data_IF_590630331041
#
_entry.id   IF_590630331041
#
_cell.length_a   1.000
_cell.length_b   1.000
_cell.length_c   1.000
_cell.angle_alpha   90.00
_cell.angle_beta   90.00
_cell.angle_gamma   90.00
#
_symmetry.space_group_name_H-M   'P 1'
#
loop_
_entity.id
_entity.type
_entity.pdbx_description
1 polymer ?
#
# COMPACT_ATOMS: atom_id res chain seq x y z
N UNK A 1 3.96 -45.10 23.86
CA UNK A 1 2.80 -43.13 24.22
C UNK A 1 4.37 -42.57 23.80
N UNK A 2 4.21 -41.35 22.68
CA UNK A 2 5.22 -40.55 22.25
C UNK A 2 5.48 -39.28 23.47
N UNK A 3 6.37 -38.71 23.67
CA UNK A 3 6.86 -37.71 23.22
C UNK A 3 8.40 -37.15 23.29
N UNK A 4 8.95 -36.88 21.86
CA UNK A 4 10.54 -36.28 22.39
C UNK A 4 9.53 -34.79 22.68
N UNK A 5 10.61 -34.43 23.54
CA UNK A 5 10.33 -32.85 23.92
C UNK A 5 11.53 -32.04 22.67
N UNK A 6 11.17 -31.32 22.17
CA UNK A 6 12.12 -30.62 21.24
C UNK A 6 12.12 -29.27 22.14
N UNK A 7 13.36 -28.86 22.50
CA UNK A 7 13.73 -27.23 23.37
C UNK A 7 13.63 -26.73 21.90
N UNK A 8 12.26 -25.45 22.31
CA UNK A 8 12.70 -24.36 21.73
C UNK A 8 13.29 -23.20 22.00
N UNK A 9 14.20 -23.07 21.42
CA UNK A 9 15.30 -21.74 21.02
C UNK A 9 14.73 -20.44 21.10
N UNK A 10 14.27 -19.96 22.05
CA UNK A 10 13.55 -18.71 21.75
C UNK A 10 14.77 -17.50 21.30
N UNK A 11 14.85 -17.12 20.37
CA UNK A 11 15.56 -16.11 19.51
C UNK A 11 14.93 -14.85 20.39
N UNK A 12 15.82 -14.01 21.41
CA UNK A 12 15.43 -13.18 22.21
C UNK A 12 15.48 -11.74 20.63
N UNK A 13 14.66 -11.69 19.59
CA UNK A 13 14.26 -11.23 19.00
C UNK A 13 13.72 -9.59 19.94
N UNK A 14 15.25 -8.48 19.99
CA UNK A 14 15.05 -6.84 20.36
C UNK A 14 14.13 -6.26 19.47
N UNK A 15 12.85 -6.25 20.11
CA UNK A 15 11.31 -5.72 19.49
C UNK A 15 11.64 -4.46 19.26
N UNK A 16 12.79 -3.98 17.37
CA UNK A 16 12.11 -3.47 16.40
C UNK A 16 10.67 -4.35 15.74
N UNK A 17 9.81 -3.96 16.11
CA UNK A 17 8.26 -4.23 15.85
C UNK A 17 8.44 -3.22 14.66
N UNK A 18 8.82 -3.47 13.40
CA UNK A 18 8.06 -3.48 11.79
C UNK A 18 6.45 -3.91 12.33
N UNK A 19 6.02 -2.71 12.14
CA UNK A 19 4.76 -3.49 11.76
C UNK A 19 4.56 -3.57 9.79
N UNK A 20 4.46 -4.72 9.66
CA UNK A 20 4.03 -5.09 8.25
C UNK A 20 2.69 -4.60 8.04
N UNK A 21 2.63 -3.61 7.33
CA UNK A 21 1.41 -3.12 6.75
C UNK A 21 0.68 -3.99 5.83
N UNK A 22 -0.41 -4.25 5.61
CA UNK A 22 -0.70 -4.78 5.09
C UNK A 22 -0.20 -3.88 3.00
N UNK A 23 0.29 -4.87 1.95
CA UNK A 23 0.26 -4.57 0.81
C UNK A 23 -0.53 -4.37 -0.06
N UNK A 24 -0.85 -2.59 -0.60
CA UNK A 24 -1.27 -2.49 -1.24
C UNK A 24 -1.31 -2.29 -2.86
N UNK A 25 -1.99 -2.11 -3.86
CA UNK A 25 -1.89 -1.24 -4.92
C UNK A 25 -2.83 -0.11 -5.37
N UNK A 26 -2.00 1.05 -5.25
CA UNK A 26 -2.49 2.22 -5.41
C UNK A 26 -2.71 2.06 -7.49
N UNK A 27 -4.63 2.79 -7.88
CA UNK A 27 -4.41 3.23 -9.47
C UNK A 27 -4.73 4.07 -9.26
N UNK A 28 -4.37 4.67 -10.68
CA UNK A 28 -4.40 6.30 -10.60
C UNK A 28 -6.08 6.05 -11.73
N UNK A 29 -6.86 6.73 -11.46
CA UNK A 29 -7.98 6.56 -12.42
C UNK A 29 -8.05 7.96 -13.15
N UNK A 30 -7.18 8.63 -13.92
CA UNK A 30 -6.89 9.95 -13.84
C UNK A 30 -8.07 10.21 -14.84
N UNK A 31 -9.42 10.04 -15.79
CA UNK A 31 -10.08 10.11 -16.58
C UNK A 31 -11.06 10.66 -15.21
N UNK A 32 -11.40 9.93 -14.18
CA UNK A 32 -12.42 9.96 -13.18
C UNK A 32 -11.88 10.74 -11.90
N UNK A 33 -10.79 11.54 -11.88
CA UNK A 33 -9.95 12.14 -10.76
C UNK A 33 -10.06 11.45 -9.40
N UNK A 34 -9.70 10.24 -9.47
CA UNK A 34 -9.55 9.12 -8.37
C UNK A 34 -8.60 8.21 -8.64
N UNK A 35 -8.12 7.96 -7.13
CA UNK A 35 -7.33 6.80 -6.90
C UNK A 35 -8.06 5.91 -5.96
N UNK A 36 -7.94 3.87 -6.78
CA UNK A 36 -8.62 3.07 -6.27
C UNK A 36 -6.93 2.74 -5.33
N UNK A 37 -7.54 1.87 -4.32
CA UNK A 37 -6.73 0.87 -3.44
C UNK A 37 -7.15 -0.88 -3.55
N UNK A 38 -5.89 -1.36 -4.43
CA UNK A 38 -6.79 -2.77 -4.97
C UNK A 38 -6.02 -3.57 -3.77
N UNK A 39 -6.48 -4.70 -3.26
CA UNK A 39 -5.88 -5.79 -2.80
C UNK A 39 -4.96 -6.79 -3.69
N UNK A 40 -3.86 -6.58 -3.60
CA UNK A 40 -3.04 -7.16 -5.19
C UNK A 40 -3.10 -9.06 -5.15
N UNK A 41 -3.86 -9.49 -4.13
CA UNK A 41 -4.03 -11.23 -3.92
C UNK A 41 -5.26 -11.24 -4.67
N UNK A 42 -5.94 -10.51 -4.41
CA UNK A 42 -7.44 -10.53 -5.08
C UNK A 42 -7.96 -9.84 -6.12
N UNK A 43 -6.99 -8.72 -6.42
CA UNK A 43 -7.56 -7.60 -7.55
C UNK A 43 -8.26 -6.97 -7.82
N UNK A 44 -8.99 -6.94 -5.74
CA UNK A 44 -10.67 -6.21 -5.63
C UNK A 44 -10.13 -4.83 -4.99
N UNK A 45 -11.00 -4.11 -5.58
CA UNK A 45 -10.92 -2.35 -5.11
C UNK A 45 -10.98 -2.41 -3.77
N UNK A 46 -10.77 -2.24 -2.60
CA UNK A 46 -11.09 -2.22 -1.42
C UNK A 46 -10.85 -0.70 -0.81
N UNK A 47 -11.00 0.43 -1.61
CA UNK A 47 -11.05 1.65 -1.17
C UNK A 47 -10.71 2.32 -2.54
N UNK A 48 -11.35 3.49 -2.36
CA UNK A 48 -11.27 4.97 -3.56
C UNK A 48 -11.12 5.93 -2.99
N UNK A 49 -10.13 6.75 -3.38
CA UNK A 49 -10.31 8.13 -2.83
C UNK A 49 -10.00 9.21 -3.90
N UNK A 50 -10.93 10.36 -3.53
CA UNK A 50 -10.87 11.37 -4.46
C UNK A 50 -9.77 12.36 -4.35
N UNK A 51 -9.28 12.69 -5.61
CA UNK A 51 -7.98 13.12 -5.79
C UNK A 51 -7.97 14.95 -5.25
N UNK A 52 -9.30 15.29 -5.49
CA UNK A 52 -9.58 16.74 -4.97
C UNK A 52 -8.64 17.94 -5.32
N UNK A 53 -8.09 17.60 -6.65
CA UNK A 53 -7.63 18.73 -6.87
C UNK A 53 -8.48 19.40 -8.14
N UNK A 54 -7.88 20.88 -8.35
CA UNK A 54 -8.61 21.59 -8.73
C UNK A 54 -8.44 21.74 -10.77
N UNK A 55 -9.80 21.94 -11.23
CA UNK A 55 -9.68 21.93 -12.50
C UNK A 55 -9.11 20.47 -13.29
N UNK A 56 -8.28 20.91 -14.58
CA UNK A 56 -8.22 19.61 -15.00
C UNK A 56 -6.98 19.11 -14.70
N UNK A 57 -6.68 19.31 -13.47
CA UNK A 57 -5.14 18.23 -12.79
C UNK A 57 -5.15 17.28 -12.33
N UNK A 58 -5.17 16.16 -12.98
CA UNK A 58 -5.51 15.25 -12.64
C UNK A 58 -4.19 14.04 -12.28
N UNK A 59 -3.84 13.22 -11.11
CA UNK A 59 -2.76 12.54 -11.06
C UNK A 59 -2.29 11.50 -12.35
N UNK A 60 -1.37 11.58 -12.84
CA UNK A 60 -0.28 10.91 -14.05
C UNK A 60 0.35 9.62 -13.68
N UNK A 61 0.77 10.08 -12.44
CA UNK A 61 1.96 8.84 -11.49
C UNK A 61 1.60 9.15 -10.17
N UNK A 62 1.55 7.33 -9.56
CA UNK A 62 2.11 7.72 -8.31
C UNK A 62 3.07 6.47 -7.77
N UNK A 63 3.99 7.64 -6.19
CA UNK A 63 5.03 6.81 -6.24
C UNK A 63 4.56 6.55 -4.65
N UNK A 64 4.74 5.15 -4.35
CA UNK A 64 4.55 4.33 -2.20
C UNK A 64 6.06 4.50 -2.31
N UNK A 65 6.42 5.01 -1.15
CA UNK A 65 7.55 4.92 0.11
C UNK A 65 7.47 3.35 0.68
N UNK A 66 7.97 3.13 1.19
CA UNK A 66 7.94 1.19 1.97
C UNK A 66 7.77 1.67 3.20
N UNK A 67 7.53 2.79 3.66
CA UNK A 67 6.81 3.24 5.13
C UNK A 67 5.06 3.07 4.81
N UNK A 68 4.21 2.92 3.25
CA UNK A 68 3.24 2.58 2.94
C UNK A 68 2.73 4.52 2.71
N UNK A 69 3.48 5.94 2.63
CA UNK A 69 3.05 6.82 2.16
C UNK A 69 2.98 6.61 0.87
N UNK A 70 1.78 7.50 -0.15
CA UNK A 70 1.49 7.52 -1.35
C UNK A 70 1.73 8.75 -1.90
N UNK A 71 2.12 9.72 -2.82
CA UNK A 71 2.42 10.56 -3.56
C UNK A 71 2.22 10.19 -4.67
N UNK A 72 1.01 11.39 -5.57
CA UNK A 72 0.32 11.18 -6.25
C UNK A 72 1.29 12.88 -7.10
N UNK A 73 1.34 12.71 -8.30
CA UNK A 73 1.80 14.13 -9.41
C UNK A 73 1.54 13.99 -10.63
N UNK A 74 0.87 15.64 -10.60
CA UNK A 74 -0.21 16.08 -11.78
C UNK A 74 0.43 15.64 -12.93
N UNK A 75 0.03 15.05 -14.18
CA UNK A 75 1.07 15.86 -15.06
C UNK A 75 1.33 17.55 -15.23
N UNK A 76 2.65 17.83 -15.63
CA UNK A 76 2.82 18.79 -15.69
C UNK A 76 2.64 18.70 -17.30
N UNK A 77 1.70 19.87 -17.72
CA UNK A 77 1.14 20.74 -18.63
C UNK A 77 2.63 21.48 -19.81
N UNK A 78 2.63 21.15 -20.77
CA UNK A 78 3.65 22.07 -21.22
C UNK A 78 2.87 23.40 -21.51
#
# INVERSE_FOLDING_TARGET
>A
MRSKAAVAMAAIIVGLGFEARAQSLPLVNQGNATVSVVDPKTLTVTAQIEERLAGKIHAHEAAVSPDGKTERWPKSSP
#
